data_IF_181044063790
#
_entry.id   IF_181044063790
#
_cell.length_a   1.000
_cell.length_b   1.000
_cell.length_c   1.000
_cell.angle_alpha   90.00
_cell.angle_beta   90.00
_cell.angle_gamma   90.00
#
_symmetry.space_group_name_H-M   'P 1'
#
loop_
_entity.id
_entity.type
_entity.pdbx_description
1 polymer ?
#
# COMPACT_ATOMS: atom_id res chain seq x y z
N UNK A 1 7.19 -11.84 -11.24
CA UNK A 1 8.19 -11.08 -10.50
C UNK A 1 8.40 -12.24 -8.97
N UNK A 2 7.32 -12.63 -7.99
CA UNK A 2 8.02 -13.55 -6.83
C UNK A 2 8.50 -14.68 -7.30
N UNK A 3 8.36 -15.23 -8.20
CA UNK A 3 9.51 -16.24 -8.76
C UNK A 3 10.95 -15.41 -9.16
N UNK A 4 10.95 -14.55 -9.55
CA UNK A 4 12.49 -14.00 -9.87
C UNK A 4 13.15 -13.55 -8.48
N UNK A 5 12.35 -13.03 -7.58
CA UNK A 5 13.22 -12.32 -6.41
C UNK A 5 13.29 -13.47 -5.41
N UNK A 6 12.59 -14.77 -5.66
CA UNK A 6 13.37 -15.80 -4.45
C UNK A 6 14.68 -16.54 -5.18
N UNK A 7 15.11 -16.17 -6.61
CA UNK A 7 16.63 -16.27 -6.80
C UNK A 7 17.32 -16.03 -6.00
N UNK A 8 17.39 -14.81 -4.90
CA UNK A 8 17.87 -13.91 -4.18
C UNK A 8 17.57 -13.95 -3.00
N UNK A 9 16.50 -14.95 -2.88
CA UNK A 9 16.22 -15.20 -1.43
C UNK A 9 14.92 -14.57 -0.82
N UNK A 10 14.17 -13.93 -2.34
CA UNK A 10 12.70 -13.44 -1.93
C UNK A 10 12.96 -11.72 -1.40
N UNK A 11 11.85 -11.50 -0.63
CA UNK A 11 11.38 -10.12 0.16
C UNK A 11 12.03 -10.26 1.85
N UNK A 12 12.72 -9.12 2.11
CA UNK A 12 13.03 -8.87 3.06
C UNK A 12 12.10 -7.67 3.58
N UNK A 13 11.14 -8.00 4.75
CA UNK A 13 10.23 -6.76 4.81
C UNK A 13 10.00 -6.55 6.53
N UNK A 14 9.94 -5.46 6.63
CA UNK A 14 9.57 -4.84 8.05
C UNK A 14 8.25 -3.85 8.24
N UNK A 15 8.43 -3.51 9.21
CA UNK A 15 7.17 -2.62 9.64
C UNK A 15 8.03 -1.32 10.44
N UNK A 16 7.35 -0.22 10.70
CA UNK A 16 7.04 0.47 12.05
C UNK A 16 6.28 -0.08 13.15
N UNK A 17 5.68 0.34 14.71
CA UNK A 17 5.03 0.05 15.06
C UNK A 17 3.50 0.85 14.58
N UNK A 18 2.44 -0.14 15.16
CA UNK A 18 0.82 -0.13 14.34
C UNK A 18 0.44 1.53 15.03
N UNK A 19 0.86 2.66 15.08
CA UNK A 19 0.52 3.62 15.19
C UNK A 19 -0.35 4.59 14.47
N UNK A 20 -1.84 4.81 14.71
CA UNK A 20 -2.64 5.78 13.66
C UNK A 20 -2.37 6.74 14.17
N UNK A 21 -2.79 7.93 13.80
CA UNK A 21 -3.07 9.16 14.37
C UNK A 21 -4.32 9.60 14.41
N UNK A 22 -4.78 10.05 15.43
CA UNK A 22 -6.04 11.11 15.65
C UNK A 22 -6.07 11.93 15.35
N UNK A 23 -7.18 13.16 15.18
CA UNK A 23 -7.09 14.53 15.45
C UNK A 23 -7.54 15.30 15.48
N UNK A 24 -7.46 15.92 16.79
CA UNK A 24 -8.52 17.14 17.44
C UNK A 24 -8.40 18.35 16.69
N UNK A 25 -9.68 19.00 15.76
CA UNK A 25 -9.45 20.01 15.55
C UNK A 25 -10.12 21.49 16.28
N UNK A 26 -9.43 22.37 17.06
CA UNK A 26 -9.40 23.46 17.78
C UNK A 26 -9.83 24.83 17.00
N UNK A 27 -10.45 25.47 16.79
CA UNK A 27 -10.77 26.83 16.21
C UNK A 27 -10.75 27.60 17.80
N UNK A 28 -10.75 29.49 17.47
CA UNK A 28 -11.43 30.41 18.33
C UNK A 28 -10.16 30.28 20.03
N UNK A 29 -8.85 30.08 19.56
CA UNK A 29 -7.88 30.15 20.47
C UNK A 29 -7.39 31.53 20.48
N UNK A 30 -7.48 31.99 21.39
CA UNK A 30 -6.76 33.68 22.04
C UNK A 30 -5.20 33.54 21.71
N UNK A 31 -4.71 32.73 22.89
CA UNK A 31 -2.99 32.87 22.83
C UNK A 31 -2.91 31.00 22.42
N UNK A 32 -2.30 30.98 21.37
CA UNK A 32 -1.47 29.40 21.14
C UNK A 32 -0.59 28.93 21.97
N UNK A 33 -0.12 29.89 22.09
CA UNK A 33 1.60 29.12 22.67
C UNK A 33 0.93 28.94 24.35
N UNK A 34 0.21 29.90 24.69
CA UNK A 34 0.07 29.58 25.94
C UNK A 34 -1.30 27.95 25.85
N UNK A 35 -2.31 27.93 25.00
CA UNK A 35 -2.92 26.34 24.56
C UNK A 35 -1.86 24.95 24.69
N UNK A 36 -1.05 25.48 23.93
CA UNK A 36 -0.01 24.58 23.64
C UNK A 36 0.71 24.18 24.82
N UNK A 37 1.27 25.20 25.69
CA UNK A 37 1.83 24.55 26.98
C UNK A 37 0.37 23.89 27.90
N UNK A 38 -0.52 24.40 27.77
CA UNK A 38 -1.53 23.52 28.75
C UNK A 38 -1.76 22.38 28.52
N UNK A 39 -1.70 22.12 27.27
CA UNK A 39 -1.81 20.75 26.69
C UNK A 39 -0.81 19.90 26.88
N UNK A 40 0.45 20.60 27.11
CA UNK A 40 1.78 19.72 27.12
C UNK A 40 1.81 19.43 29.01
N UNK A 41 1.75 20.64 29.67
CA UNK A 41 1.43 20.41 31.40
C UNK A 41 0.20 19.21 31.55
N UNK A 42 -0.64 18.91 30.72
CA UNK A 42 -2.13 17.91 31.23
C UNK A 42 -2.08 16.59 30.26
N UNK A 43 -0.75 16.44 29.58
CA UNK A 43 -0.85 15.62 28.25
C UNK A 43 -0.67 14.21 29.45
N UNK A 44 -0.32 13.59 30.09
CA UNK A 44 -0.06 12.77 31.17
C UNK A 44 -1.71 12.16 31.51
N UNK A 45 -2.90 13.20 31.91
CA UNK A 45 -3.77 12.57 31.94
C UNK A 45 -4.76 12.94 31.02
N UNK A 46 -4.53 13.75 29.49
CA UNK A 46 -4.76 13.52 28.46
C UNK A 46 -4.85 11.56 28.04
N UNK A 47 -3.60 11.53 28.18
CA UNK A 47 -3.67 9.80 27.73
C UNK A 47 -4.31 8.75 28.58
N UNK A 48 -3.92 9.03 30.00
CA UNK A 48 -4.61 8.36 30.79
C UNK A 48 -6.65 8.33 30.47
N UNK A 49 -7.11 9.24 30.10
CA UNK A 49 -8.77 9.83 29.73
C UNK A 49 -8.82 9.11 28.07
N UNK A 50 -7.88 8.82 27.60
CA UNK A 50 -8.07 8.26 26.33
C UNK A 50 -7.88 6.73 26.37
N UNK A 51 -7.10 6.26 27.01
CA UNK A 51 -6.66 4.97 27.72
C UNK A 51 -7.99 4.16 28.45
N UNK A 52 -8.19 5.19 28.85
CA UNK A 52 -9.89 4.55 29.71
C UNK A 52 -10.69 4.28 28.86
N UNK A 53 -10.96 4.79 27.28
CA UNK A 53 -11.86 4.48 26.70
C UNK A 53 -11.98 3.15 26.03
N UNK A 54 -10.94 2.53 25.99
CA UNK A 54 -10.97 0.88 25.48
C UNK A 54 -9.69 0.61 26.27
N UNK A 55 -10.70 0.02 27.44
CA UNK A 55 -8.89 -1.16 28.52
C UNK A 55 -8.88 -2.51 27.52
N UNK A 56 -9.67 -3.11 26.52
CA UNK A 56 -8.95 -4.33 25.66
C UNK A 56 -8.30 -3.98 24.98
N UNK A 57 -8.25 -2.93 24.38
CA UNK A 57 -6.47 -2.32 23.73
C UNK A 57 -5.68 -2.21 24.60
N UNK A 58 -5.85 -1.78 25.73
CA UNK A 58 -5.17 -1.34 26.54
C UNK A 58 -4.37 -2.51 27.04
N UNK A 59 -5.20 -3.47 27.34
CA UNK A 59 -4.97 -4.91 27.88
C UNK A 59 -3.88 -5.79 27.30
N UNK A 60 -3.96 -5.68 25.77
CA UNK A 60 -2.99 -5.70 24.30
C UNK A 60 -1.55 -5.25 24.58
N UNK A 61 -1.67 -4.24 25.72
CA UNK A 61 -0.05 -3.01 25.15
C UNK A 61 -0.54 -1.67 24.22
N UNK A 62 -1.43 -2.25 24.10
CA UNK A 62 -2.03 -1.25 23.01
C UNK A 62 -2.39 0.47 23.71
N UNK A 63 -2.82 0.97 22.88
CA UNK A 63 -3.58 2.29 23.53
C UNK A 63 -3.04 3.47 23.06
N UNK A 64 -3.21 5.34 23.21
CA UNK A 64 -2.86 6.13 23.07
C UNK A 64 -1.38 6.35 23.92
N UNK A 65 -0.48 6.53 23.47
CA UNK A 65 1.41 6.87 23.77
C UNK A 65 1.94 8.15 23.56
N UNK A 66 1.10 8.86 23.16
CA UNK A 66 1.79 10.36 22.91
C UNK A 66 0.33 11.17 21.87
N UNK A 67 0.83 12.61 22.40
CA UNK A 67 0.44 14.20 21.81
C UNK A 67 1.18 14.72 20.96
N UNK A 68 0.95 14.92 19.86
CA UNK A 68 1.58 16.10 18.77
C UNK A 68 0.75 17.03 18.70
N UNK A 69 0.68 18.44 18.69
CA UNK A 69 0.32 19.68 18.91
C UNK A 69 1.12 20.50 17.35
N UNK A 70 -0.29 21.04 16.23
CA UNK A 70 0.15 21.53 14.95
C UNK A 70 -0.40 22.58 15.30
N UNK A 71 -0.02 23.90 15.10
CA UNK A 71 -0.47 25.11 14.30
C UNK A 71 -0.29 24.93 12.99
N UNK A 72 -1.29 25.63 12.27
CA UNK A 72 -1.36 25.72 11.09
C UNK A 72 -2.30 26.78 10.43
N UNK A 73 -2.01 27.30 9.22
CA UNK A 73 -3.00 28.72 8.68
C UNK A 73 -1.63 30.07 9.33
N UNK A 74 -2.13 31.09 9.00
CA UNK A 74 -1.41 32.19 8.77
C UNK A 74 -3.15 33.02 9.60
N UNK A 75 -2.50 34.53 10.29
CA UNK A 75 -3.43 35.24 10.80
C UNK A 75 -4.87 34.82 11.45
N UNK A 76 -6.00 35.25 10.47
CA UNK A 76 -7.34 34.55 10.90
C UNK A 76 -7.44 33.15 10.66
N UNK A 77 -7.13 32.63 9.92
CA UNK A 77 -7.00 31.05 9.37
C UNK A 77 -6.32 30.08 10.49
N UNK A 78 -5.62 30.90 11.43
CA UNK A 78 -5.22 30.29 12.17
C UNK A 78 -5.94 29.34 12.59
N UNK A 79 -5.43 27.61 13.03
CA UNK A 79 -6.27 26.49 13.41
C UNK A 79 -5.13 25.92 14.19
N UNK A 80 -5.41 25.32 15.65
CA UNK A 80 -4.27 24.50 16.67
C UNK A 80 -5.15 22.75 15.86
N UNK A 81 -4.18 21.74 15.86
CA UNK A 81 -4.59 20.57 15.68
C UNK A 81 -3.63 19.66 16.75
N UNK A 82 -4.59 19.12 17.39
CA UNK A 82 -4.01 17.90 18.48
C UNK A 82 -4.08 16.62 18.13
N UNK A 83 -2.64 16.08 17.74
CA UNK A 83 -3.01 14.66 16.78
C UNK A 83 -2.66 13.39 18.22
N UNK A 84 -3.38 12.53 18.47
CA UNK A 84 -3.57 11.70 19.19
C UNK A 84 -2.80 10.25 18.48
N UNK A 85 -1.56 10.41 19.42
CA UNK A 85 -0.80 8.60 18.71
C UNK A 85 -1.17 7.34 19.57
N UNK A 86 -1.82 6.46 18.46
CA UNK A 86 -2.41 5.64 19.30
C UNK A 86 -1.83 4.26 18.94
N UNK A 87 -0.97 3.18 19.74
CA UNK A 87 -0.95 1.99 19.54
C UNK A 87 -2.50 0.96 19.30
N UNK A 88 -3.01 0.56 17.71
CA UNK A 88 -3.83 0.25 17.74
C UNK A 88 -3.95 -1.46 17.41
N UNK A 89 -2.44 -2.29 17.84
CA UNK A 89 -1.97 -3.65 17.67
C UNK A 89 -2.41 -4.13 16.29
N UNK A 90 -3.44 -5.24 16.39
CA UNK A 90 -4.07 -5.93 15.07
C UNK A 90 -5.05 -5.50 14.72
N UNK A 91 -5.70 -4.10 15.12
CA UNK A 91 -6.63 -3.47 14.71
C UNK A 91 -6.01 -2.21 13.25
N UNK A 92 -7.19 -2.36 12.51
CA UNK A 92 -7.03 -0.95 12.10
C UNK A 92 -7.23 0.20 12.55
N UNK A 93 -8.08 0.73 13.24
CA UNK A 93 -8.00 1.35 14.59
C UNK A 93 -8.74 2.67 14.64
N UNK A 94 -9.62 2.63 13.21
CA UNK A 94 -10.25 3.69 13.25
C UNK A 94 -11.49 4.07 14.61
N UNK A 95 -12.25 3.36 15.13
CA UNK A 95 -13.20 3.33 15.56
C UNK A 95 -12.45 3.74 17.05
N UNK A 96 -11.81 3.04 17.72
CA UNK A 96 -10.46 3.01 18.93
C UNK A 96 -10.01 4.98 19.25
N UNK A 97 -9.43 4.95 17.65
CA UNK A 97 -8.89 6.25 17.38
C UNK A 97 -9.84 7.46 17.32
N UNK A 98 -11.14 7.80 17.13
CA UNK A 98 -12.36 7.97 17.22
C UNK A 98 -12.78 8.20 18.30
N UNK A 99 -13.05 7.39 19.29
CA UNK A 99 -13.76 7.51 20.66
C UNK A 99 -12.60 8.17 21.10
N UNK A 100 -11.42 7.70 21.23
CA UNK A 100 -10.07 8.34 22.45
C UNK A 100 -10.31 9.77 21.84
N UNK A 101 -10.35 10.53 20.42
CA UNK A 101 -10.57 11.71 20.37
C UNK A 101 -11.69 12.79 20.47
N UNK A 102 -13.02 11.47 20.31
CA UNK A 102 -14.22 12.36 21.21
C UNK A 102 -14.36 12.45 22.84
N UNK A 103 -13.52 11.32 23.52
CA UNK A 103 -13.44 11.67 24.79
C UNK A 103 -12.72 13.01 25.20
N UNK A 104 -11.74 13.54 24.46
CA UNK A 104 -10.65 13.90 24.71
C UNK A 104 -10.82 15.79 24.45
N UNK A 105 -12.10 15.45 23.82
CA UNK A 105 -12.59 16.84 22.80
C UNK A 105 -12.99 17.84 23.88
N UNK A 106 -13.95 17.97 25.06
CA UNK A 106 -14.60 18.59 25.89
C UNK A 106 -13.34 18.64 26.82
N UNK A 107 -12.46 18.22 27.19
CA UNK A 107 -11.08 18.54 28.07
C UNK A 107 -10.27 19.26 27.27
N UNK A 108 -10.02 18.97 26.33
CA UNK A 108 -9.12 19.87 25.29
C UNK A 108 -9.57 21.28 24.74
N UNK A 109 -11.27 21.31 24.86
CA UNK A 109 -11.72 22.92 24.76
C UNK A 109 -11.32 23.62 26.41
N UNK A 110 -11.70 22.89 27.45
CA UNK A 110 -11.12 23.38 28.67
C UNK A 110 -10.22 23.88 28.71
N UNK A 111 -9.41 23.05 28.78
CA UNK A 111 -7.60 23.68 28.92
C UNK A 111 -7.02 25.10 27.70
N UNK A 112 -7.66 24.70 26.73
CA UNK A 112 -7.45 25.94 25.42
C UNK A 112 -8.66 27.05 25.70
N UNK A 113 -9.62 27.33 26.00
CA UNK A 113 -10.34 28.04 25.92
C UNK A 113 -10.97 27.61 24.07
N UNK A 114 -10.74 27.03 23.29
CA UNK A 114 -11.06 27.06 21.96
C UNK A 114 -12.50 26.43 22.11
N UNK A 115 -12.65 25.76 20.66
CA UNK A 115 -13.72 25.14 19.99
C UNK A 115 -12.99 23.90 19.33
N UNK A 116 -13.45 22.95 19.63
CA UNK A 116 -13.35 21.78 18.74
C UNK A 116 -14.61 21.96 17.44
N UNK A 117 -13.86 20.79 16.67
CA UNK A 117 -14.81 20.72 14.91
C UNK A 117 -14.62 18.90 15.15
N UNK A 118 -13.24 19.12 14.18
CA UNK A 118 -12.96 17.54 13.78
C UNK A 118 -12.43 16.82 14.55
N UNK A 119 -12.99 15.47 14.81
CA UNK A 119 -12.42 14.74 16.05
C UNK A 119 -12.17 13.19 14.98
N UNK A 120 -11.25 12.86 14.79
CA UNK A 120 -11.14 11.96 13.46
C UNK A 120 -10.01 11.56 12.65
N UNK A 121 -9.60 9.96 13.16
CA UNK A 121 -8.37 9.66 12.39
C UNK A 121 -7.70 10.19 10.75
N UNK A 122 -6.68 10.20 10.55
CA UNK A 122 -5.86 10.53 9.59
C UNK A 122 -5.59 9.56 8.70
N UNK A 123 -5.87 9.06 7.39
CA UNK A 123 -5.45 8.55 6.45
C UNK A 123 -4.23 8.69 5.80
N UNK A 124 -3.57 9.45 6.72
CA UNK A 124 -2.05 9.33 6.22
C UNK A 124 -1.46 8.80 7.49
N UNK A 125 -1.61 7.47 7.44
CA UNK A 125 -0.91 6.94 8.09
C UNK A 125 0.54 6.67 8.60
N UNK A 126 1.65 7.91 8.47
CA UNK A 126 2.80 7.70 7.96
C UNK A 126 3.83 7.55 9.63
N UNK A 127 3.06 7.26 10.34
CA UNK A 127 3.78 6.61 11.72
C UNK A 127 3.57 5.01 11.61
N UNK A 128 2.39 4.50 10.67
CA UNK A 128 2.50 3.06 10.65
C UNK A 128 2.59 3.12 8.90
N UNK A 129 4.32 2.34 8.71
CA UNK A 129 4.54 1.95 7.32
C UNK A 129 5.32 0.78 7.50
N UNK A 130 5.20 -0.03 6.34
CA UNK A 130 5.46 -1.40 5.75
C UNK A 130 6.61 -0.86 4.84
N UNK A 131 7.76 -1.67 4.75
CA UNK A 131 8.61 -1.87 3.74
C UNK A 131 8.91 -3.37 3.27
N UNK A 132 8.76 -3.31 1.92
CA UNK A 132 9.62 -4.59 1.73
C UNK A 132 11.23 -4.16 0.75
N UNK A 133 11.94 -5.35 0.59
CA UNK A 133 13.43 -5.02 -0.37
C UNK A 133 13.58 -6.51 -0.86
N UNK A 134 13.62 -6.14 -2.10
CA UNK A 134 14.43 -7.83 -2.94
C UNK A 134 15.20 -7.32 -3.89
N UNK A 135 16.01 -8.41 -4.32
CA UNK A 135 17.39 -8.58 -5.08
C UNK A 135 16.85 -9.19 -6.37
N UNK A 136 16.99 -8.15 -7.36
CA UNK A 136 16.29 -9.60 -8.59
C UNK A 136 17.76 -9.62 -9.15
N UNK A 137 17.88 -11.02 -9.32
CA UNK A 137 19.05 -11.40 -10.44
C UNK A 137 19.56 -10.64 -11.57
N UNK A 138 20.18 -9.96 -12.58
CA UNK A 138 20.40 -9.08 -13.59
C UNK A 138 20.65 -10.33 -14.79
N UNK A 139 20.78 -11.57 -14.29
CA UNK A 139 20.96 -13.11 -15.87
C UNK A 139 19.44 -13.30 -15.55
N UNK A 140 18.83 -13.42 -15.04
CA UNK A 140 17.49 -14.29 -14.56
C UNK A 140 16.55 -13.18 -15.31
N UNK A 141 16.54 -11.76 -15.18
CA UNK A 141 15.42 -10.90 -15.78
C UNK A 141 15.97 -10.22 -17.46
N UNK A 142 17.52 -10.75 -17.97
CA UNK A 142 17.74 -10.78 -19.17
C UNK A 142 18.91 -9.69 -19.26
N UNK A 143 19.51 -9.77 -18.23
CA UNK A 143 21.43 -9.18 -17.97
C UNK A 143 20.88 -7.76 -18.20
N UNK A 144 22.16 -7.21 -17.70
CA UNK A 144 22.71 -5.92 -18.05
C UNK A 144 22.04 -4.82 -18.18
N UNK A 145 21.75 -4.45 -19.87
CA UNK A 145 21.28 -4.00 -20.56
C UNK A 145 19.19 -3.91 -20.06
N UNK A 146 19.19 -5.12 -19.45
CA UNK A 146 17.28 -4.49 -19.11
C UNK A 146 17.36 -4.15 -17.83
N UNK A 147 18.68 -4.39 -17.04
CA UNK A 147 18.36 -3.24 -15.88
C UNK A 147 18.77 -2.15 -15.90
N UNK A 148 19.27 -1.77 -17.28
CA UNK A 148 19.89 -0.09 -17.41
C UNK A 148 18.21 0.08 -17.74
N UNK A 149 17.73 -0.31 -18.83
CA UNK A 149 16.29 0.11 -19.66
C UNK A 149 15.27 0.21 -18.41
N UNK A 150 15.05 -0.73 -17.11
CA UNK A 150 14.46 -0.57 -16.16
C UNK A 150 14.43 0.61 -15.76
N UNK A 151 15.81 0.99 -15.08
CA UNK A 151 16.07 1.98 -14.26
C UNK A 151 16.26 3.50 -14.99
N UNK A 152 15.95 3.33 -16.58
CA UNK A 152 15.18 4.69 -17.23
C UNK A 152 13.97 4.47 -17.04
N UNK A 153 13.36 3.73 -17.11
CA UNK A 153 11.80 3.80 -16.85
C UNK A 153 11.74 4.41 -15.63
N UNK A 154 12.06 3.73 -14.11
CA UNK A 154 11.91 4.29 -13.32
C UNK A 154 12.05 5.87 -13.42
N UNK A 155 13.38 6.48 -13.86
CA UNK A 155 14.16 7.57 -13.70
C UNK A 155 12.79 8.61 -14.26
N UNK A 156 12.08 7.80 -15.10
CA UNK A 156 11.16 8.58 -16.16
C UNK A 156 9.89 8.91 -14.97
N UNK A 157 9.72 7.91 -13.89
CA UNK A 157 8.16 7.72 -12.60
C UNK A 157 8.95 9.27 -12.01
N UNK A 158 10.28 9.00 -11.71
CA UNK A 158 10.66 10.10 -10.58
C UNK A 158 10.29 11.44 -10.97
N UNK A 159 10.72 11.84 -12.44
CA UNK A 159 10.98 13.05 -12.84
C UNK A 159 9.45 13.32 -13.75
N UNK A 160 8.34 12.76 -13.69
CA UNK A 160 7.32 13.10 -14.37
C UNK A 160 6.19 12.48 -13.45
N UNK A 161 5.50 13.80 -12.48
CA UNK A 161 4.07 13.24 -11.88
C UNK A 161 2.95 12.72 -12.85
N UNK A 162 2.75 12.46 -13.88
CA UNK A 162 2.21 12.05 -14.85
C UNK A 162 2.67 10.21 -14.56
N UNK A 163 3.77 9.98 -15.06
CA UNK A 163 3.92 8.70 -15.26
C UNK A 163 4.29 8.06 -13.46
N UNK A 164 4.38 8.77 -12.43
CA UNK A 164 4.15 8.23 -10.78
C UNK A 164 3.12 8.56 -10.64
N UNK A 165 2.10 8.69 -11.15
CA UNK A 165 0.54 8.01 -10.97
C UNK A 165 0.57 6.89 -11.87
N UNK A 166 0.98 6.64 -12.62
CA UNK A 166 0.69 5.17 -13.30
C UNK A 166 1.56 3.99 -12.86
N UNK A 167 3.42 4.39 -12.70
CA UNK A 167 3.50 3.68 -11.83
C UNK A 167 2.78 3.12 -10.27
N UNK A 168 2.59 4.12 -9.51
CA UNK A 168 2.00 4.04 -8.23
C UNK A 168 0.43 3.17 -8.52
N UNK A 169 -0.33 3.43 -9.61
CA UNK A 169 -1.55 2.60 -9.75
C UNK A 169 -0.96 1.40 -9.64
N UNK A 170 0.30 0.96 -10.93
CA UNK A 170 0.83 -0.68 -10.93
C UNK A 170 0.84 -1.38 -9.29
N UNK A 171 1.42 -0.46 -8.51
CA UNK A 171 1.71 -1.36 -7.15
C UNK A 171 0.11 -0.97 -6.56
N UNK A 172 -0.46 -0.57 -6.93
CA UNK A 172 -1.63 -0.74 -5.83
C UNK A 172 -2.86 -1.93 -6.97
N UNK A 173 -2.44 -1.96 -8.06
CA UNK A 173 -2.91 -3.47 -8.46
C UNK A 173 -2.88 -5.18 -7.53
N UNK A 174 -1.83 -4.81 -7.15
CA UNK A 174 -0.82 -5.90 -6.39
C UNK A 174 -1.71 -6.06 -4.77
N UNK A 175 -1.70 -4.36 -4.45
CA UNK A 175 -1.80 -3.80 -3.16
C UNK A 175 -3.57 -4.12 -2.48
N UNK A 176 -4.30 -3.56 -3.36
CA UNK A 176 -6.09 -3.60 -3.38
C UNK A 176 -6.37 -5.18 -3.13
N UNK A 177 -5.77 -6.21 -4.52
CA UNK A 177 -6.14 -7.15 -4.21
C UNK A 177 -6.43 -8.25 -3.39
N UNK A 178 -5.25 -8.11 -2.18
CA UNK A 178 -4.79 -8.53 -1.12
C UNK A 178 -5.52 -7.44 -0.28
N UNK A 179 -5.97 -6.80 -0.22
CA UNK A 179 -6.35 -5.94 0.74
C UNK A 179 -7.82 -6.31 0.71
N UNK A 180 -8.58 -6.46 -0.36
CA UNK A 180 -9.21 -7.08 -0.76
C UNK A 180 -9.92 -8.39 -0.38
N UNK A 181 -9.51 -9.26 -0.65
CA UNK A 181 -9.09 -10.81 -0.15
C UNK A 181 -9.14 -11.05 1.33
N UNK A 182 -8.32 -10.16 2.13
CA UNK A 182 -8.11 -10.40 3.16
C UNK A 182 -9.37 -9.51 4.24
N UNK A 183 -10.32 -8.93 3.50
CA UNK A 183 -11.44 -8.09 4.40
C UNK A 183 -10.84 -6.78 5.36
N UNK A 184 -10.30 -6.03 4.39
CA UNK A 184 -9.33 -4.50 4.84
C UNK A 184 -10.27 -3.64 3.75
N UNK A 185 -9.83 -2.36 4.48
CA UNK A 185 -10.63 -1.28 3.84
C UNK A 185 -9.54 -0.84 2.09
N UNK A 186 -9.83 -1.35 1.41
CA UNK A 186 -8.72 -0.55 0.41
C UNK A 186 -8.51 1.01 0.08
N UNK A 187 -9.68 1.66 0.49
CA UNK A 187 -9.68 3.27 -0.28
C UNK A 187 -8.97 3.72 1.09
N UNK A 188 -8.43 3.45 2.45
CA UNK A 188 -7.71 3.65 3.24
C UNK A 188 -6.37 3.93 2.86
N UNK A 189 -5.96 2.38 2.30
CA UNK A 189 -4.65 2.38 2.22
C UNK A 189 -4.08 3.12 0.62
N UNK A 190 -5.23 3.31 -0.35
CA UNK A 190 -5.19 4.21 -1.29
C UNK A 190 -4.24 5.13 -1.01
N UNK A 191 -5.59 6.15 -0.07
CA UNK A 191 -5.55 7.25 0.22
C UNK A 191 -4.22 7.79 1.09
N UNK A 192 -3.63 6.66 2.04
CA UNK A 192 -2.37 6.81 3.01
C UNK A 192 -1.46 6.64 1.64
N UNK A 193 -1.45 5.81 0.83
CA UNK A 193 -0.27 5.40 -0.19
C UNK A 193 -0.17 6.71 -1.10
N UNK A 194 -0.97 7.39 -1.52
CA UNK A 194 -0.78 8.35 -2.63
C UNK A 194 -0.74 9.44 -1.99
N UNK A 195 -1.59 9.90 -0.30
CA UNK A 195 -1.09 11.52 -0.03
C UNK A 195 0.56 10.98 0.99
N UNK A 196 1.07 9.77 0.97
CA UNK A 196 2.44 9.74 1.22
C UNK A 196 3.31 9.74 0.23
N UNK A 197 3.17 9.69 -0.97
CA UNK A 197 3.82 9.70 -2.10
C UNK A 197 3.68 11.09 -2.77
N UNK A 198 3.16 12.13 -2.25
CA UNK A 198 3.08 13.36 -2.69
C UNK A 198 3.30 14.33 -0.86
N UNK A 199 3.86 13.83 -0.18
CA UNK A 199 4.44 14.41 1.44
C UNK A 199 5.40 15.31 0.97
N UNK A 200 6.40 15.00 0.35
CA UNK A 200 7.57 16.77 0.02
C UNK A 200 6.94 17.17 -0.84
N UNK A 201 5.92 17.77 -1.27
CA UNK A 201 5.45 18.97 -2.28
C UNK A 201 5.52 18.19 -3.87
N UNK A 202 5.88 17.29 -4.03
CA UNK A 202 5.57 16.86 -5.05
C UNK A 202 5.39 15.52 -5.32
N UNK A 203 3.88 14.51 -6.39
CA UNK A 203 3.93 13.55 -6.11
C UNK A 203 4.86 12.78 -7.23
N UNK A 204 5.21 11.59 -6.17
CA UNK A 204 6.49 10.76 -6.20
C UNK A 204 6.63 8.93 -6.50
N UNK A 205 7.14 8.33 -6.94
CA UNK A 205 6.78 6.63 -6.82
C UNK A 205 7.26 6.45 -5.23
N UNK A 206 6.51 5.74 -4.94
CA UNK A 206 6.38 4.76 -3.67
C UNK A 206 7.72 3.49 -3.66
N UNK A 207 8.06 3.39 -4.62
CA UNK A 207 9.29 2.50 -5.08
C UNK A 207 10.58 3.63 -5.22
N UNK A 208 12.00 2.82 -4.34
CA UNK A 208 13.38 3.15 -4.67
C UNK A 208 13.77 1.87 -5.81
N UNK A 209 14.89 2.82 -7.20
CA UNK A 209 15.39 1.17 -7.41
C UNK A 209 17.05 1.48 -7.71
N UNK A 210 17.49 0.82 -7.45
CA UNK A 210 19.13 1.58 -7.87
C UNK A 210 20.02 -0.50 -8.36
N UNK A 211 20.96 0.04 -8.75
CA UNK A 211 21.98 -1.38 -8.82
C UNK A 211 22.90 -1.33 -7.93
N UNK A 212 22.41 -2.69 -7.63
CA UNK A 212 23.92 -3.25 -6.37
C UNK A 212 25.54 -3.41 -6.96
N UNK A 213 26.52 -3.44 -6.08
CA UNK A 213 28.21 -3.90 -6.72
C UNK A 213 28.20 -5.02 -7.87
N UNK A 214 26.67 -5.79 -7.83
CA UNK A 214 27.09 -6.94 -8.87
C UNK A 214 26.45 -7.12 -9.78
N UNK A 215 25.77 -5.62 -9.75
CA UNK A 215 25.31 -5.23 -11.35
C UNK A 215 23.64 -5.55 -11.23
N UNK A 216 23.12 -6.53 -10.18
CA UNK A 216 21.19 -6.50 -9.94
C UNK A 216 20.85 -5.87 -9.62
N UNK A 217 19.51 -5.27 -10.04
CA UNK A 217 18.43 -4.73 -9.83
C UNK A 217 18.01 -4.80 -8.19
N UNK A 218 18.46 -3.89 -7.57
CA UNK A 218 17.71 -3.73 -5.92
C UNK A 218 16.27 -2.80 -5.84
N UNK A 219 15.42 -3.72 -5.51
CA UNK A 219 14.17 -2.76 -5.51
C UNK A 219 13.33 -2.52 -3.84
N UNK A 220 13.03 -1.47 -3.47
CA UNK A 220 12.73 -1.28 -2.25
C UNK A 220 11.36 -0.62 -2.19
N UNK A 221 10.12 -0.68 -1.58
CA UNK A 221 9.25 -0.23 -1.22
C UNK A 221 8.72 0.63 0.52
N UNK A 222 8.09 1.38 0.63
CA UNK A 222 7.89 2.12 1.95
C UNK A 222 6.40 2.94 2.06
N UNK A 223 5.32 2.42 2.29
CA UNK A 223 3.99 3.22 2.35
C UNK A 223 3.47 2.54 3.26
N UNK A 224 2.44 3.62 3.91
CA UNK A 224 1.40 3.34 4.91
C UNK A 224 0.98 2.04 4.59
N UNK A 225 0.10 1.57 5.38
CA UNK A 225 -0.55 -0.09 5.66
C UNK A 225 -1.39 -0.11 6.54
N UNK A 226 -2.10 0.75 6.93
CA UNK A 226 -3.19 0.77 7.93
C UNK A 226 -4.18 -0.03 8.07
N UNK A 227 -3.96 -1.33 8.63
CA UNK A 227 -4.82 -2.83 8.27
C UNK A 227 -5.15 -3.45 9.23
N UNK A 228 -5.88 -4.43 9.34
CA UNK A 228 -5.86 -5.49 10.87
C UNK A 228 -6.07 -6.65 10.24
N UNK A 229 -5.94 -7.68 11.62
CA UNK A 229 -6.28 -8.94 11.15
C UNK A 229 -7.40 -8.97 11.86
N UNK A 230 -7.57 -8.16 13.24
CA UNK A 230 -8.84 -8.59 13.95
C UNK A 230 -10.01 -7.04 13.53
N UNK A 231 -11.55 -7.24 14.30
CA UNK A 231 -12.22 -6.28 13.74
C UNK A 231 -12.79 -5.64 12.45
N UNK A 232 -13.48 -5.46 12.22
CA UNK A 232 -14.39 -5.18 10.88
C UNK A 232 -14.86 -6.83 9.81
N UNK A 233 -14.72 -6.21 8.57
CA UNK A 233 -14.92 -7.62 7.74
C UNK A 233 -13.87 -8.38 7.91
N UNK A 234 -12.64 -7.83 8.23
CA UNK A 234 -11.06 -9.08 8.23
C UNK A 234 -11.92 -10.30 9.06
N UNK A 235 -12.56 -9.90 10.21
CA UNK A 235 -13.15 -11.25 11.03
C UNK A 235 -14.68 -11.26 10.71
N UNK A 236 -15.40 -10.76 9.85
CA UNK A 236 -16.84 -11.56 10.21
C UNK A 236 -16.94 -12.26 8.83
N UNK A 237 -16.21 -11.68 7.11
CA UNK A 237 -16.26 -12.32 6.40
C UNK A 237 -15.35 -14.25 6.03
N UNK A 238 -16.47 -14.83 5.81
CA UNK A 238 -16.04 -16.13 6.09
C UNK A 238 -14.65 -16.51 4.53
N UNK A 239 -15.13 -15.76 3.36
CA UNK A 239 -13.59 -16.01 2.68
C UNK A 239 -12.48 -14.74 3.25
N UNK A 240 -12.34 -14.18 3.77
CA UNK A 240 -11.12 -13.39 4.15
C UNK A 240 -10.76 -13.89 5.40
N UNK A 241 -10.99 -14.69 6.33
CA UNK A 241 -11.07 -15.46 7.32
C UNK A 241 -10.05 -16.70 6.87
N UNK A 242 -10.56 -17.30 5.03
CA UNK A 242 -9.89 -18.33 4.71
C UNK A 242 -8.06 -17.46 3.99
N UNK A 243 -8.58 -16.49 3.21
CA UNK A 243 -7.29 -16.16 2.84
C UNK A 243 -6.42 -15.63 3.76
N UNK A 244 -6.82 -15.26 5.10
CA UNK A 244 -5.42 -15.23 6.22
C UNK A 244 -5.50 -16.35 6.31
N UNK A 245 -5.50 -17.02 6.65
CA UNK A 245 -5.59 -18.82 6.88
C UNK A 245 -4.82 -19.26 5.83
N UNK A 246 -4.73 -19.24 4.92
CA UNK A 246 -4.02 -19.23 3.77
C UNK A 246 -2.51 -18.94 3.63
N UNK A 247 -2.57 -17.23 3.97
CA UNK A 247 -1.19 -16.84 4.15
C UNK A 247 -0.63 -17.12 5.54
N UNK A 248 -0.93 -17.52 6.38
CA UNK A 248 -0.30 -17.91 7.58
C UNK A 248 -0.10 -16.60 8.87
N UNK A 249 -0.71 -15.63 8.20
CA UNK A 249 0.05 -14.02 8.96
C UNK A 249 -1.09 -14.53 10.46
N UNK A 250 -0.08 -13.83 11.14
CA UNK A 250 -0.86 -13.82 12.67
C UNK A 250 -1.05 -12.39 12.88
N UNK A 251 -0.41 -11.77 12.83
CA UNK A 251 -0.79 -10.19 12.98
C UNK A 251 -0.66 -9.51 11.86
N UNK A 252 -1.38 -8.27 12.37
CA UNK A 252 -1.35 -7.01 11.12
C UNK A 252 -0.19 -6.34 10.58
N UNK A 253 1.23 -6.55 11.44
CA UNK A 253 2.08 -6.05 11.19
C UNK A 253 2.40 -7.01 10.27
N UNK A 254 2.87 -8.71 10.39
CA UNK A 254 3.08 -9.43 8.94
C UNK A 254 2.42 -9.67 7.40
N UNK A 255 0.74 -9.10 7.81
CA UNK A 255 0.31 -8.87 6.62
C UNK A 255 0.54 -7.65 5.72
N UNK A 256 1.05 -6.46 6.54
CA UNK A 256 1.82 -5.45 5.85
C UNK A 256 2.71 -5.37 5.57
N UNK A 257 3.65 -6.57 5.79
CA UNK A 257 5.01 -6.95 5.47
C UNK A 257 4.31 -7.70 3.83
N UNK A 258 3.18 -8.32 3.73
CA UNK A 258 3.01 -9.00 2.53
C UNK A 258 2.66 -8.30 1.97
N UNK A 259 1.70 -7.37 1.90
CA UNK A 259 1.04 -6.39 1.19
C UNK A 259 2.35 -5.47 0.55
N UNK A 260 2.85 -4.88 1.16
CA UNK A 260 4.24 -4.36 0.65
C UNK A 260 5.24 -5.24 -0.31
N UNK A 261 5.43 -6.19 0.39
CA UNK A 261 6.09 -7.27 -1.26
C UNK A 261 5.40 -7.48 -2.27
N UNK A 262 4.16 -7.52 -2.09
CA UNK A 262 2.95 -7.72 -3.10
C UNK A 262 3.44 -6.35 -3.79
N UNK A 263 3.21 -5.28 -3.65
CA UNK A 263 3.18 -4.44 -4.05
C UNK A 263 4.66 -3.68 -4.90
N UNK A 264 5.41 -4.54 -4.24
CA UNK A 264 6.96 -4.29 -4.85
C UNK A 264 7.04 -5.32 -5.91
N UNK A 265 6.57 -6.69 -6.05
CA UNK A 265 6.49 -7.62 -6.70
C UNK A 265 5.99 -7.13 -8.07
N UNK A 266 4.74 -6.57 -7.97
CA UNK A 266 3.53 -5.98 -9.15
C UNK A 266 4.45 -5.08 -10.22
N UNK A 267 5.25 -3.78 -9.29
CA UNK A 267 5.62 -2.93 -9.35
C UNK A 267 6.91 -3.14 -10.56
N UNK A 268 7.52 -3.97 -9.94
CA UNK A 268 9.04 -4.86 -10.81
C UNK A 268 8.70 -5.28 -12.14
N UNK A 269 7.33 -5.64 -12.10
CA UNK A 269 6.58 -6.77 -12.69
C UNK A 269 6.79 -5.96 -14.15
N UNK A 270 5.55 -4.74 -13.45
CA UNK A 270 4.94 -4.08 -14.52
C UNK A 270 6.37 -3.02 -15.29
N UNK A 271 7.31 -2.66 -14.25
CA UNK A 271 8.08 -2.16 -15.41
C UNK A 271 9.30 -2.75 -15.96
N UNK A 272 9.56 -4.20 -15.73
CA UNK A 272 10.23 -5.13 -16.14
C UNK A 272 9.29 -5.70 -17.82
N UNK A 273 8.26 -5.16 -17.79
CA UNK A 273 7.35 -5.77 -19.41
C UNK A 273 7.81 -4.67 -19.57
N UNK A 274 6.91 -3.47 -19.19
CA UNK A 274 7.20 -1.70 -20.32
C UNK A 274 9.12 -1.61 -20.61
N UNK A 275 9.95 -2.10 -19.92
CA UNK A 275 11.08 -1.81 -20.40
C UNK A 275 11.78 -2.44 -21.20
N UNK A 276 11.47 -3.91 -21.19
CA UNK A 276 12.01 -5.01 -22.30
C UNK A 276 11.27 -5.64 -23.17
N UNK A 277 9.95 -5.51 -23.01
CA UNK A 277 8.65 -5.47 -23.92
C UNK A 277 7.15 -5.00 -24.29
N UNK A 278 7.90 -3.91 -25.07
CA UNK A 278 6.61 -3.20 -25.21
C UNK A 278 5.19 -3.94 -25.03
N UNK A 279 4.29 -3.21 -24.30
CA UNK A 279 3.01 -3.80 -23.18
C UNK A 279 2.28 -4.88 -24.82
N UNK A 280 2.21 -4.28 -25.78
CA UNK A 280 2.31 -4.97 -27.19
C UNK A 280 2.05 -6.04 -27.23
N UNK A 281 3.18 -6.60 -27.62
CA UNK A 281 4.39 -7.98 -27.36
C UNK A 281 3.46 -8.72 -26.42
N UNK A 282 3.08 -8.39 -24.79
CA UNK A 282 2.72 -9.12 -24.36
C UNK A 282 1.17 -9.32 -23.91
N UNK A 283 0.65 -8.63 -24.73
CA UNK A 283 -1.01 -8.12 -24.45
C UNK A 283 -1.44 -9.22 -25.26
N UNK A 284 -0.36 -8.73 -26.59
CA UNK A 284 -0.99 -10.17 -27.76
C UNK A 284 -0.48 -11.67 -27.76
N UNK A 285 0.67 -11.57 -26.63
CA UNK A 285 0.65 -13.59 -26.41
C UNK A 285 -0.87 -13.86 -25.68
N UNK A 286 -1.30 -12.89 -25.05
CA UNK A 286 -2.17 -13.46 -24.00
C UNK A 286 -3.98 -13.36 -24.52
N UNK A 287 -3.59 -12.02 -25.86
CA UNK A 287 -4.68 -11.98 -26.41
C UNK A 287 -4.92 -13.47 -27.35
N UNK A 288 -3.60 -13.64 -27.81
CA UNK A 288 -3.93 -14.95 -29.08
C UNK A 288 -3.70 -16.30 -28.29
N UNK A 289 -4.09 -16.37 -26.97
CA UNK A 289 -4.24 -17.77 -25.99
C UNK A 289 -6.01 -17.63 -25.72
N UNK A 290 -6.35 -16.14 -25.23
CA UNK A 290 -7.29 -16.23 -25.30
C UNK A 290 -8.29 -16.97 -26.28
N UNK A 291 -7.75 -16.59 -27.51
CA UNK A 291 -8.54 -16.80 -29.18
C UNK A 291 -8.05 -18.06 -29.37
N UNK A 292 -7.36 -18.80 -28.32
CA UNK A 292 -6.83 -20.51 -28.95
C UNK A 292 -8.13 -20.98 -27.86
N UNK A 293 -8.33 -20.94 -26.65
CA UNK A 293 -9.23 -21.61 -25.89
C UNK A 293 -10.53 -21.03 -26.81
N UNK A 294 -11.45 -20.13 -27.51
CA UNK A 294 -12.20 -19.48 -27.52
C UNK A 294 -12.53 -20.35 -29.22
N UNK A 295 -11.42 -20.93 -29.83
CA UNK A 295 -11.01 -21.87 -30.55
C UNK A 295 -11.09 -23.46 -30.27
N UNK A 296 -11.38 -23.51 -29.05
CA UNK A 296 -11.13 -24.88 -28.44
C UNK A 296 -10.28 -25.51 -27.73
N UNK A 297 -8.92 -24.62 -27.64
CA UNK A 297 -7.96 -25.27 -27.48
C UNK A 297 -7.72 -25.93 -25.77
N UNK A 298 -7.18 -26.61 -25.71
CA UNK A 298 -7.22 -27.29 -24.12
C UNK A 298 -5.85 -27.57 -23.71
N UNK A 299 -5.18 -27.39 -22.70
CA UNK A 299 -3.77 -27.58 -22.17
C UNK A 299 -2.84 -26.97 -22.40
N UNK A 300 -1.83 -27.54 -23.27
CA UNK A 300 -0.68 -27.56 -24.16
C UNK A 300 -0.90 -26.61 -25.44
N UNK A 301 -2.26 -27.61 -26.06
CA UNK A 301 -2.63 -26.75 -27.16
C UNK A 301 -2.75 -24.85 -27.49
N UNK A 302 -2.93 -24.50 -25.99
CA UNK A 302 -3.65 -22.98 -26.53
C UNK A 302 -2.14 -22.17 -26.29
N UNK A 303 -0.79 -22.67 -25.77
CA UNK A 303 0.55 -22.02 -26.14
C UNK A 303 0.82 -22.28 -27.78
N UNK A 304 0.75 -23.52 -28.21
CA UNK A 304 1.41 -23.62 -29.38
C UNK A 304 0.46 -23.34 -30.80
N UNK A 305 -1.08 -22.83 -30.50
CA UNK A 305 -1.52 -22.58 -30.98
C UNK A 305 -1.60 -20.94 -31.05
N UNK A 306 -1.63 -20.35 -29.81
CA UNK A 306 -1.26 -18.72 -29.62
C UNK A 306 0.09 -18.40 -30.25
N UNK A 307 1.19 -19.19 -30.24
CA UNK A 307 2.61 -18.97 -30.62
C UNK A 307 2.80 -18.58 -32.12
N UNK A 308 2.04 -20.17 -32.56
CA UNK A 308 1.90 -19.68 -34.05
C UNK A 308 0.92 -18.57 -35.00
N UNK A 309 0.19 -18.45 -34.18
CA UNK A 309 -0.81 -17.18 -34.71
C UNK A 309 -0.02 -15.89 -34.90
N UNK A 310 0.62 -15.79 -33.48
CA UNK A 310 1.92 -14.86 -33.40
C UNK A 310 3.00 -14.69 -34.14
N UNK A 311 3.28 -15.62 -34.29
CA UNK A 311 4.49 -15.94 -35.84
C UNK A 311 4.13 -15.51 -36.85
N UNK A 312 2.81 -16.35 -37.49
CA UNK A 312 2.18 -16.11 -38.57
C UNK A 312 1.71 -14.13 -38.71
N UNK A 313 1.50 -13.77 -37.59
CA UNK A 313 0.44 -12.27 -37.17
C UNK A 313 -0.92 -12.00 -37.88
N UNK A 314 -1.39 -13.34 -37.75
CA UNK A 314 -2.80 -13.50 -37.99
C UNK A 314 -3.73 -13.90 -36.99
N UNK A 315 -3.61 -13.02 -35.66
CA UNK A 315 -4.42 -13.12 -34.11
C UNK A 315 -5.93 -13.21 -34.58
N UNK A 316 -6.41 -14.27 -34.95
CA UNK A 316 -8.08 -14.33 -35.19
C UNK A 316 -8.64 -15.76 -35.27
N UNK A 317 -9.74 -15.61 -34.68
CA UNK A 317 -10.68 -16.63 -34.79
C UNK A 317 -10.83 -17.89 -35.38
N UNK A 318 -10.63 -17.39 -36.62
CA UNK A 318 -10.76 -18.23 -37.85
C UNK A 318 -9.34 -19.09 -37.84
N UNK A 319 -8.01 -18.33 -37.93
CA UNK A 319 -7.04 -18.92 -38.47
C UNK A 319 -6.48 -19.87 -36.83
N UNK A 320 -7.37 -19.74 -35.81
CA UNK A 320 -6.86 -20.24 -34.74
C UNK A 320 -7.75 -21.65 -34.75
N UNK A 321 -8.93 -21.61 -35.38
CA UNK A 321 -9.60 -23.14 -36.06
C UNK A 321 -8.79 -24.32 -36.88
N UNK A 322 -8.48 -23.27 -38.39
CA UNK A 322 -7.81 -23.83 -38.91
C UNK A 322 -6.61 -24.36 -38.45
N UNK A 323 -5.41 -23.50 -37.88
CA UNK A 323 -4.77 -24.06 -36.97
C UNK A 323 -5.40 -25.54 -35.48
N UNK A 324 -6.00 -25.25 -35.21
CA UNK A 324 -6.56 -26.30 -34.57
C UNK A 324 -7.00 -27.77 -35.20
N UNK A 325 -7.72 -27.54 -36.28
CA UNK A 325 -7.65 -28.49 -37.44
C UNK A 325 -6.40 -28.92 -38.27
N UNK A 326 -5.58 -28.56 -38.74
CA UNK A 326 -4.09 -28.74 -38.74
C UNK A 326 -3.44 -29.51 -38.03
N UNK A 327 -3.03 -29.32 -37.20
CA UNK A 327 -2.65 -29.70 -35.56
C UNK A 327 -3.36 -30.85 -34.91
N UNK A 328 -4.25 -30.78 -34.76
CA UNK A 328 -4.99 -32.03 -33.92
C UNK A 328 -6.32 -32.64 -34.44
N UNK A 329 -6.69 -32.34 -35.83
CA UNK A 329 -7.65 -32.64 -36.59
C UNK A 329 -9.02 -32.45 -36.12
N UNK A 330 -9.11 -31.18 -35.29
CA UNK A 330 -10.02 -30.76 -34.31
C UNK A 330 -11.28 -29.53 -34.88
#
# INVERSE_FOLDING_TARGET
AARIARVRGGFRASTTDPVMIGQIQLLQIEDMDSAVDAINREQKRLLEVANAQDKTLVSFGGGARDIEVRILGEGNEKMMVLHLLVDVRDAMGANAVNTMCEALAPIVEEITGGKTRLKILSNLADKRLAKAEAVFDKDTIGGEKVVDAFLEGYRFAVLDPYRAATHNKGIMNGIDAVVIATGNDWRAIEAGAHSYAARDGRYKPLTEYWKDSEGNLVGRIELPVAIGTVGGASSLHRKAQLCKKILGVKTASELAQVIASVGLAQNFAALLALSTVGIQKGHMELHAQNIAVMAGAKGDQIDEIAKRMIEEKNVKIDRAKELMKELYGV
#
